data_IF_642727845038
#
_entry.id   IF_642727845038
#
_cell.length_a   1.000
_cell.length_b   1.000
_cell.length_c   1.000
_cell.angle_alpha   90.00
_cell.angle_beta   90.00
_cell.angle_gamma   90.00
#
_symmetry.space_group_name_H-M   'P 1'
#
loop_
_entity.id
_entity.type
_entity.pdbx_description
1 polymer ?
#
# COMPACT_ATOMS: atom_id res chain seq x y z
N UNK A 1 -16.64 7.49 -12.28
CA UNK A 1 -16.37 7.18 -13.56
C UNK A 1 -16.07 5.57 -13.42
N UNK A 2 -15.32 5.36 -13.03
CA UNK A 2 -14.86 3.35 -12.75
C UNK A 2 -16.45 3.01 -12.06
N UNK A 3 -17.13 3.72 -11.39
CA UNK A 3 -18.10 2.85 -10.46
C UNK A 3 -19.21 2.76 -10.98
N UNK A 4 -19.63 4.29 -11.96
CA UNK A 4 -20.64 4.45 -12.69
C UNK A 4 -20.52 3.59 -14.24
N UNK A 5 -19.18 3.37 -15.12
CA UNK A 5 -19.34 2.67 -16.44
C UNK A 5 -19.46 0.92 -16.19
N UNK A 6 -18.92 0.37 -14.76
CA UNK A 6 -18.97 -0.89 -14.51
C UNK A 6 -20.27 -1.23 -13.88
N UNK A 7 -20.84 0.08 -13.50
CA UNK A 7 -22.21 -0.23 -12.87
C UNK A 7 -22.03 -1.05 -10.94
N UNK A 8 -20.67 -0.59 -10.81
CA UNK A 8 -20.11 -1.25 -9.29
C UNK A 8 -20.96 -0.76 -8.15
N UNK A 9 -20.92 -1.20 -7.34
CA UNK A 9 -21.75 -0.82 -5.76
C UNK A 9 -20.11 0.09 -5.18
N UNK A 10 -20.44 0.69 -3.83
CA UNK A 10 -19.28 0.98 -2.90
C UNK A 10 -18.15 -0.63 -3.11
N UNK A 11 -19.15 -1.15 -2.36
CA UNK A 11 -18.55 -2.29 -1.97
C UNK A 11 -17.01 -2.81 -3.28
N UNK A 12 -17.44 -3.34 -4.17
CA UNK A 12 -17.29 -3.51 -5.54
C UNK A 12 -16.02 -2.05 -5.70
N UNK A 13 -16.38 -1.44 -5.31
CA UNK A 13 -15.17 -0.29 -5.43
C UNK A 13 -13.89 -0.38 -4.46
N UNK A 14 -14.19 -1.11 -3.04
CA UNK A 14 -13.33 -0.95 -1.79
C UNK A 14 -12.53 -2.27 -2.48
N UNK A 15 -13.06 -3.63 -3.03
CA UNK A 15 -12.48 -4.30 -2.92
C UNK A 15 -11.32 -4.54 -4.47
N UNK A 16 -11.51 -3.09 -5.42
CA UNK A 16 -10.64 -3.33 -6.32
C UNK A 16 -9.13 -2.35 -5.90
N UNK A 17 -9.35 -1.89 -4.62
CA UNK A 17 -8.23 -1.01 -3.89
C UNK A 17 -7.88 -2.22 -3.05
N UNK A 18 -8.84 -2.24 -2.15
CA UNK A 18 -8.17 -3.17 -0.55
C UNK A 18 -7.77 -5.05 -1.24
N UNK A 19 -8.20 -5.42 -2.05
CA UNK A 19 -7.83 -6.87 -2.75
C UNK A 19 -6.26 -6.44 -2.98
N UNK A 20 -5.81 -5.50 -3.84
CA UNK A 20 -4.39 -5.39 -4.36
C UNK A 20 -3.53 -4.93 -2.68
N UNK A 21 -4.15 -4.23 -2.26
CA UNK A 21 -3.45 -3.58 -0.90
C UNK A 21 -2.64 -5.16 -0.17
N UNK A 22 -3.92 -6.10 -0.12
CA UNK A 22 -3.57 -7.32 0.65
C UNK A 22 -2.89 -7.75 0.28
N UNK A 23 -2.90 -8.32 -1.21
CA UNK A 23 -1.92 -8.92 -2.09
C UNK A 23 -0.67 -8.85 -1.67
N UNK A 24 -0.42 -7.70 -1.96
CA UNK A 24 0.71 -6.74 -1.76
C UNK A 24 1.51 -6.93 -0.45
N UNK A 25 0.67 -6.42 0.64
CA UNK A 25 0.90 -6.92 2.03
C UNK A 25 1.36 -8.47 2.68
N UNK A 26 0.41 -9.18 1.98
CA UNK A 26 0.97 -11.06 2.22
C UNK A 26 2.26 -10.95 1.36
N UNK A 27 2.29 -10.89 -0.16
CA UNK A 27 3.77 -11.48 -0.52
C UNK A 27 4.41 -10.62 -0.59
N UNK A 28 4.72 -9.91 0.33
CA UNK A 28 6.11 -8.77 0.56
C UNK A 28 7.20 -9.31 1.14
N UNK A 29 6.43 -10.16 2.36
CA UNK A 29 7.94 -10.86 2.95
C UNK A 29 7.79 -12.38 2.54
N UNK A 30 7.14 -12.68 1.73
CA UNK A 30 7.68 -14.21 1.19
C UNK A 30 8.50 -14.22 -0.61
N UNK A 31 8.25 -12.73 -0.91
CA UNK A 31 8.84 -12.09 -2.63
C UNK A 31 9.98 -11.50 -1.74
N UNK A 32 10.13 -10.94 -1.09
CA UNK A 32 12.28 -10.55 -0.20
C UNK A 32 12.73 -11.59 -0.27
N UNK A 33 12.15 -12.88 0.37
CA UNK A 33 12.95 -13.78 0.64
C UNK A 33 13.44 -14.84 -0.96
N UNK A 34 12.41 -15.21 -1.76
CA UNK A 34 12.36 -15.35 -3.15
C UNK A 34 13.16 -14.09 -4.15
N UNK A 35 13.44 -13.14 -4.01
CA UNK A 35 14.37 -12.21 -4.31
C UNK A 35 15.82 -11.89 -3.92
N UNK A 36 16.19 -12.93 -2.35
CA UNK A 36 17.40 -12.68 -1.95
C UNK A 36 17.66 -14.60 -2.72
N UNK A 37 17.29 -15.39 -3.21
CA UNK A 37 17.53 -16.68 -3.21
C UNK A 37 17.48 -17.05 -5.14
N UNK A 38 16.66 -16.28 -5.55
CA UNK A 38 16.43 -16.37 -7.53
C UNK A 38 17.40 -15.06 -7.76
N UNK A 39 17.42 -14.31 -7.30
CA UNK A 39 18.27 -12.74 -7.84
C UNK A 39 16.99 -12.10 -8.23
N UNK A 40 17.45 -10.84 -7.35
CA UNK A 40 16.77 -9.78 -7.27
C UNK A 40 16.15 -9.20 -8.44
N UNK A 41 17.55 -8.51 -9.78
CA UNK A 41 16.93 -8.35 -11.18
C UNK A 41 15.77 -8.94 -11.66
N UNK A 42 16.25 -10.61 -11.55
CA UNK A 42 15.63 -11.72 -12.33
C UNK A 42 13.63 -11.25 -11.77
N UNK A 43 13.48 -11.38 -10.44
CA UNK A 43 12.26 -11.07 -9.86
C UNK A 43 11.78 -9.18 -10.13
N UNK A 44 12.57 -8.94 -10.17
CA UNK A 44 12.01 -7.14 -10.46
C UNK A 44 11.39 -7.10 -11.64
N UNK A 45 12.26 -7.63 -12.80
CA UNK A 45 11.88 -7.99 -14.18
C UNK A 45 10.80 -8.77 -14.65
N UNK A 46 10.72 -9.93 -14.12
CA UNK A 46 9.44 -11.21 -13.44
C UNK A 46 8.15 -10.05 -12.88
N UNK A 47 8.15 -9.24 -12.18
CA UNK A 47 7.61 -8.31 -11.33
C UNK A 47 7.14 -7.22 -12.11
N UNK A 48 7.58 -6.87 -12.91
CA UNK A 48 7.21 -5.70 -14.26
C UNK A 48 6.83 -6.34 -15.39
N UNK A 49 6.91 -7.27 -15.60
CA UNK A 49 5.75 -7.98 -16.89
C UNK A 49 4.52 -8.54 -15.93
N UNK A 50 5.10 -9.09 -15.20
CA UNK A 50 2.93 -9.36 -14.15
C UNK A 50 2.57 -8.38 -13.97
N UNK A 51 3.15 -6.95 -13.26
CA UNK A 51 2.21 -5.67 -13.11
C UNK A 51 1.91 -5.44 -14.46
N UNK A 52 2.50 -5.38 -15.48
CA UNK A 52 1.78 -4.47 -16.82
C UNK A 52 1.00 -4.94 -17.60
N UNK A 53 1.21 -6.72 -17.66
CA UNK A 53 -0.13 -7.66 -17.66
C UNK A 53 -1.14 -7.51 -17.07
N UNK A 54 -0.82 -6.84 -15.69
CA UNK A 54 -2.09 -6.90 -15.02
C UNK A 54 -2.92 -5.87 -15.26
N UNK A 55 -2.12 -4.91 -15.46
CA UNK A 55 -2.51 -3.36 -15.98
C UNK A 55 -3.52 -3.57 -17.42
N UNK A 56 -3.20 -4.04 -18.56
CA UNK A 56 -3.13 -4.52 -19.58
C UNK A 56 -4.76 -5.13 -19.58
N UNK A 57 -5.13 -6.02 -18.81
CA UNK A 57 -6.14 -6.66 -18.58
C UNK A 57 -6.83 -5.94 -17.58
N UNK A 58 -6.56 -4.99 -16.79
CA UNK A 58 -7.70 -3.94 -15.91
C UNK A 58 -8.11 -3.26 -16.70
N UNK A 59 -7.22 -2.74 -17.55
CA UNK A 59 -7.78 -1.22 -18.75
C UNK A 59 -8.76 -1.96 -19.47
N UNK A 60 -9.21 -3.29 -19.93
CA UNK A 60 -9.72 -4.06 -20.87
C UNK A 60 -10.45 -4.68 -19.94
N UNK A 61 -11.26 -4.13 -18.32
CA UNK A 61 -11.91 -4.94 -17.80
C UNK A 61 -13.55 -4.46 -18.22
N UNK A 62 -14.24 -5.08 -18.63
CA UNK A 62 -15.93 -4.45 -18.94
C UNK A 62 -17.25 -4.84 -17.74
N UNK A 63 -16.47 -5.37 -16.72
CA UNK A 63 -17.02 -5.67 -15.63
C UNK A 63 -15.97 -5.94 -14.29
N UNK A 64 -16.54 -5.63 -12.80
CA UNK A 64 -16.31 -5.90 -12.19
C UNK A 64 -15.04 -6.15 -11.60
N UNK A 65 -15.68 -8.28 -11.51
CA UNK A 65 -15.00 -9.50 -11.15
C UNK A 65 -13.45 -9.63 -12.57
N UNK A 66 -13.63 -9.08 -13.73
CA UNK A 66 -12.57 -9.14 -14.43
C UNK A 66 -11.29 -7.76 -13.68
N UNK A 67 -12.06 -6.80 -13.14
CA UNK A 67 -11.35 -5.89 -13.00
C UNK A 67 -10.32 -6.31 -11.30
N UNK A 68 -10.82 -6.92 -10.62
CA UNK A 68 -10.87 -6.78 -9.57
C UNK A 68 -10.29 -7.84 -9.66
N UNK A 69 -9.84 -9.15 -10.44
CA UNK A 69 -8.84 -10.20 -11.01
C UNK A 69 -7.78 -9.76 -11.69
N UNK A 70 -7.91 -8.50 -12.66
CA UNK A 70 -6.45 -8.35 -13.11
C UNK A 70 -5.71 -7.25 -11.53
N UNK A 71 -6.55 -6.67 -11.06
CA UNK A 71 -6.06 -5.72 -9.53
C UNK A 71 -5.08 -6.69 -8.95
N UNK A 72 -5.46 -7.78 -8.55
CA UNK A 72 -4.90 -9.18 -7.66
C UNK A 72 -3.69 -9.80 -8.92
N UNK A 73 -3.85 -9.49 -10.09
CA UNK A 73 -2.30 -10.06 -10.82
C UNK A 73 -1.22 -8.66 -10.78
N UNK A 74 -1.93 -7.62 -11.02
CA UNK A 74 -1.02 -6.66 -10.83
C UNK A 74 -0.54 -6.14 -9.25
N UNK A 75 -1.38 -6.47 -8.43
CA UNK A 75 -0.12 -6.85 -6.83
C UNK A 75 0.41 -7.71 -6.80
N UNK A 76 0.28 -9.11 -7.39
CA UNK A 76 1.48 -9.97 -7.86
C UNK A 76 2.69 -9.48 -8.31
N UNK A 77 2.59 -8.69 -9.08
CA UNK A 77 3.40 -8.01 -10.27
C UNK A 77 4.75 -6.75 -8.94
N UNK A 78 3.88 -6.24 -8.73
CA UNK A 78 4.21 -5.19 -7.44
C UNK A 78 4.94 -5.56 -6.25
N UNK A 79 4.38 -6.93 -6.19
CA UNK A 79 4.99 -7.46 -4.72
C UNK A 79 6.26 -7.95 -5.26
N UNK A 80 6.31 -8.31 -6.45
CA UNK A 80 7.85 -8.66 -6.85
C UNK A 80 8.82 -7.24 -6.72
N UNK A 81 8.29 -6.40 -7.78
CA UNK A 81 9.24 -5.17 -7.77
C UNK A 81 9.97 -4.39 -6.16
N UNK A 82 8.42 -4.21 -5.61
CA UNK A 82 8.93 -3.56 -4.26
C UNK A 82 9.94 -4.17 -3.62
N UNK A 83 10.24 -5.22 -3.24
CA UNK A 83 11.44 -5.74 -2.01
C UNK A 83 12.64 -5.84 -2.67
N UNK A 84 12.60 -6.16 -4.21
CA UNK A 84 13.70 -6.07 -5.35
C UNK A 84 13.91 -5.10 -5.53
N UNK A 85 13.76 -4.07 -5.40
CA UNK A 85 13.94 -2.68 -5.83
C UNK A 85 15.02 -2.18 -4.47
N UNK A 86 14.35 -2.51 -3.14
CA UNK A 86 14.59 -2.21 -1.91
C UNK A 86 16.68 -2.86 -1.84
N UNK A 87 16.10 -4.34 -2.00
CA UNK A 87 17.67 -4.89 -1.62
C UNK A 87 18.25 -4.86 -2.24
N UNK A 88 18.19 -4.26 -3.76
CA UNK A 88 19.15 -3.88 -4.73
C UNK A 88 20.15 -2.66 -4.38
N UNK A 89 18.98 -1.77 -4.10
CA UNK A 89 19.15 -0.54 -3.68
C UNK A 89 20.63 -0.50 -2.22
N UNK A 90 20.08 -1.33 -1.65
CA UNK A 90 20.72 -1.55 -0.39
C UNK A 90 22.10 -2.65 -0.64
N UNK A 91 22.10 -3.11 -1.39
CA UNK A 91 23.32 -4.08 -2.01
C UNK A 91 24.59 -3.11 -2.88
N UNK A 92 23.41 -2.94 -3.65
CA UNK A 92 24.64 -1.97 -4.80
C UNK A 92 25.61 -0.55 -4.28
N UNK A 93 24.85 0.54 -3.50
CA UNK A 93 24.84 1.23 -2.76
C UNK A 93 25.71 1.15 -0.95
N UNK A 94 26.70 1.88 -0.95
CA UNK A 94 27.20 1.72 0.67
C UNK A 94 27.71 3.48 0.91
N UNK A 95 27.62 3.73 2.11
CA UNK A 95 28.34 4.23 3.11
C UNK A 95 27.34 5.68 2.68
N UNK A 96 28.08 7.28 2.27
CA UNK A 96 27.19 8.16 1.86
C UNK A 96 26.44 7.86 0.62
N UNK A 97 26.37 7.28 -0.51
CA UNK A 97 26.24 6.70 -1.45
C UNK A 97 24.69 6.30 -1.59
N UNK A 98 24.80 5.10 -0.53
CA UNK A 98 23.34 4.11 0.27
C UNK A 98 22.29 5.82 0.79
N UNK A 99 22.67 6.83 1.31
CA UNK A 99 22.24 7.32 2.26
C UNK A 99 21.30 8.21 0.51
N UNK A 100 22.17 8.72 -0.05
CA UNK A 100 21.48 9.49 -1.34
C UNK A 100 20.78 8.22 -2.36
N UNK A 101 20.87 7.32 -2.11
CA UNK A 101 20.50 6.71 -2.73
C UNK A 101 18.91 6.08 -2.25
N UNK A 102 18.75 6.14 -1.09
CA UNK A 102 17.57 5.99 -0.38
C UNK A 102 16.96 7.26 -0.17
N UNK A 103 17.55 8.51 -0.34
CA UNK A 103 17.17 9.67 -0.38
C UNK A 103 16.32 9.75 -1.54
N UNK A 104 16.76 9.71 -2.61
CA UNK A 104 16.26 9.70 -4.33
C UNK A 104 15.11 9.05 -4.41
N UNK A 105 15.48 7.28 -3.75
CA UNK A 105 14.30 6.49 -3.51
C UNK A 105 12.89 7.12 -2.81
N UNK A 106 12.91 7.97 -1.54
CA UNK A 106 12.04 8.10 -0.76
C UNK A 106 11.71 9.54 -1.64
N UNK A 107 12.20 10.36 -2.65
CA UNK A 107 11.66 11.63 -3.01
C UNK A 107 10.97 11.32 -4.47
N UNK A 108 11.18 9.93 -5.08
CA UNK A 108 10.76 9.87 -6.09
C UNK A 108 9.19 8.84 -5.54
N UNK A 109 9.27 8.21 -4.43
CA UNK A 109 7.84 7.80 -4.05
C UNK A 109 6.81 8.94 -3.63
N UNK A 110 7.48 9.72 -2.54
CA UNK A 110 6.90 10.83 -2.30
C UNK A 110 6.20 11.50 -3.78
N UNK A 111 7.49 11.62 -4.41
CA UNK A 111 6.57 12.87 -6.26
C UNK A 111 5.26 11.62 -6.41
N UNK A 112 5.69 10.83 -6.66
CA UNK A 112 4.63 9.58 -7.26
C UNK A 112 3.39 9.98 -6.47
N UNK A 113 3.54 9.32 -5.19
CA UNK A 113 2.27 9.96 -4.57
C UNK A 113 1.79 11.48 -4.38
N UNK A 114 2.05 12.76 -5.06
CA UNK A 114 1.90 13.84 -5.74
C UNK A 114 1.26 13.80 -6.78
N UNK A 115 2.07 13.37 -8.13
CA UNK A 115 1.50 13.19 -9.62
C UNK A 115 0.54 12.34 -9.80
N UNK A 116 0.12 11.29 -8.47
CA UNK A 116 -0.87 10.06 -8.52
C UNK A 116 -2.07 10.54 -8.58
N UNK A 117 -2.82 11.54 -7.78
CA UNK A 117 -3.99 11.70 -7.85
C UNK A 117 -4.02 12.40 -8.74
N UNK A 118 -3.28 13.76 -9.05
CA UNK A 118 -3.54 14.70 -10.08
C UNK A 118 -3.50 13.98 -11.77
N UNK A 119 -2.14 13.35 -11.96
CA UNK A 119 -2.24 12.36 -12.91
C UNK A 119 -3.57 11.60 -13.60
N UNK A 120 -4.39 10.94 -12.72
CA UNK A 120 -5.43 10.24 -12.48
C UNK A 120 -6.62 10.77 -12.93
N UNK A 121 -6.96 11.73 -11.85
CA UNK A 121 -7.48 12.97 -12.25
C UNK A 121 -8.01 13.55 -13.78
N UNK A 122 -6.29 14.11 -14.14
CA UNK A 122 -6.99 14.11 -15.94
C UNK A 122 -6.85 13.09 -16.50
N UNK A 123 -6.22 11.99 -16.14
CA UNK A 123 -6.37 10.89 -17.53
C UNK A 123 -8.34 10.38 -17.55
N UNK A 124 -8.55 10.58 -16.44
CA UNK A 124 -10.10 10.17 -16.38
C UNK A 124 -10.71 11.24 -16.86
N UNK A 125 -10.53 12.92 -16.52
CA UNK A 125 -11.55 13.89 -17.47
C UNK A 125 -11.63 13.87 -18.75
N UNK A 126 -9.92 13.80 -19.01
CA UNK A 126 -9.21 14.26 -20.74
C UNK A 126 -9.25 13.07 -21.50
N UNK A 127 -8.98 11.80 -20.96
CA UNK A 127 -9.30 10.64 -21.98
C UNK A 127 -10.48 9.53 -21.71
N UNK A 128 -10.13 8.65 -20.22
CA UNK A 128 -10.84 7.44 -19.63
C UNK A 128 -10.17 6.98 -18.60
N UNK A 129 -11.23 6.62 -17.62
CA UNK A 129 -10.28 5.96 -16.46
C UNK A 129 -9.69 4.54 -16.68
N UNK A 130 -9.61 3.80 -18.04
CA UNK A 130 -9.33 3.04 -18.67
C UNK A 130 -6.93 3.26 -18.29
N UNK A 131 -7.18 4.54 -19.18
CA UNK A 131 -5.77 5.14 -18.89
C UNK A 131 -4.80 5.34 -17.71
N UNK A 132 -5.64 5.16 -16.75
CA UNK A 132 -4.71 5.09 -15.34
C UNK A 132 -4.18 3.76 -15.30
N UNK A 133 -4.58 2.65 -16.01
CA UNK A 133 -3.51 1.68 -16.15
C UNK A 133 -2.86 1.50 -17.21
N UNK A 134 -3.10 2.35 -18.41
CA UNK A 134 -2.59 2.22 -19.58
C UNK A 134 -1.35 2.75 -19.50
N UNK A 135 -1.22 3.95 -18.45
CA UNK A 135 0.08 4.70 -18.65
C UNK A 135 0.80 3.65 -17.67
N UNK A 136 1.19 3.05 -17.26
CA UNK A 136 2.00 1.59 -16.58
C UNK A 136 2.72 0.89 -17.66
N UNK A 137 1.73 0.88 -18.74
CA UNK A 137 2.86 -0.04 -19.97
C UNK A 137 3.55 0.54 -20.50
N UNK A 138 3.83 1.76 -20.96
CA UNK A 138 5.05 2.64 -21.57
C UNK A 138 5.91 2.68 -20.53
N UNK A 139 5.82 3.24 -19.35
CA UNK A 139 6.32 3.07 -18.24
C UNK A 139 7.19 1.94 -17.76
N UNK A 140 6.62 0.86 -17.83
CA UNK A 140 7.27 -0.51 -17.19
C UNK A 140 7.70 -0.95 -18.29
N UNK A 141 7.75 -0.70 -19.69
CA UNK A 141 8.37 -1.34 -20.56
C UNK A 141 10.10 -0.20 -20.71
N UNK A 142 9.98 1.41 -20.33
CA UNK A 142 10.71 1.93 -20.45
C UNK A 142 11.33 1.51 -18.80
N UNK A 143 11.17 1.59 -18.38
CA UNK A 143 11.84 0.50 -17.07
C UNK A 143 12.50 -1.02 -17.00
N UNK A 144 11.76 -1.51 -17.82
CA UNK A 144 11.96 -2.99 -18.34
C UNK A 144 13.85 -3.24 -18.87
N UNK A 145 13.50 -2.06 -20.58
CA UNK A 145 14.81 -1.87 -20.99
C UNK A 145 15.87 -1.32 -20.06
N UNK A 146 15.56 -0.49 -19.43
CA UNK A 146 16.68 0.47 -18.71
C UNK A 146 17.34 -1.03 -17.59
N UNK A 147 16.39 -1.28 -16.77
CA UNK A 147 16.72 -2.35 -15.97
C UNK A 147 17.94 -3.46 -16.09
N UNK A 148 17.02 -3.48 -17.68
CA UNK A 148 18.24 -4.44 -18.53
C UNK A 148 19.60 -4.67 -18.45
N UNK A 149 19.77 -3.25 -18.99
CA UNK A 149 21.18 -2.38 -19.07
C UNK A 149 21.75 -2.14 -17.79
N UNK A 150 20.98 -1.01 -16.53
CA UNK A 150 21.77 -0.75 -15.84
C UNK A 150 21.64 -1.79 -14.33
N UNK A 151 21.08 -2.44 -14.28
CA UNK A 151 20.79 -2.85 -12.88
C UNK A 151 21.49 -4.07 -13.00
N UNK A 152 22.33 -3.94 -12.01
CA UNK A 152 23.52 -5.71 -11.69
C UNK A 152 22.20 -6.43 -11.05
N UNK A 153 22.64 -7.55 -11.59
CA UNK A 153 22.10 -8.81 -10.69
C UNK A 153 22.64 -9.07 -9.23
N UNK A 154 21.78 -9.12 -8.26
CA UNK A 154 22.39 -9.59 -6.79
C UNK A 154 21.50 -10.47 -6.11
N UNK A 155 22.16 -10.84 -5.25
CA UNK A 155 21.68 -12.37 -4.19
C UNK A 155 21.80 -11.69 -3.15
N UNK A 156 21.31 -12.44 -2.11
CA UNK A 156 21.13 -12.44 -0.78
C UNK A 156 22.45 -13.05 -0.17
N UNK A 157 23.62 -13.01 0.86
CA UNK A 157 24.65 -13.08 0.63
C UNK A 157 24.62 -14.93 1.80
N UNK A 158 23.58 -14.87 2.60
CA UNK A 158 22.80 -15.74 3.65
C UNK A 158 21.82 -16.17 3.54
N UNK A 159 21.36 -16.73 2.08
CA UNK A 159 20.22 -17.57 2.54
C UNK A 159 19.92 -19.13 3.15
N UNK A 160 19.22 -18.81 3.75
CA UNK A 160 19.23 -20.33 4.67
C UNK A 160 18.20 -21.36 4.15
N UNK A 161 18.24 -22.64 3.71
CA UNK A 161 17.71 -23.07 3.27
C UNK A 161 16.54 -23.35 3.54
N UNK A 162 15.79 -23.55 2.38
CA UNK A 162 13.84 -24.04 2.16
C UNK A 162 13.72 -22.45 1.84
N UNK A 163 12.19 -22.64 1.36
CA UNK A 163 11.11 -21.99 1.56
C UNK A 163 9.94 -21.87 2.39
N UNK A 164 9.43 -21.07 2.87
CA UNK A 164 8.48 -21.09 4.20
C UNK A 164 7.07 -20.78 3.49
N UNK A 165 6.81 -21.80 2.82
CA UNK A 165 5.41 -22.16 2.18
C UNK A 165 4.29 -21.70 3.13
N UNK A 166 4.35 -22.71 4.53
CA UNK A 166 3.57 -22.93 5.31
C UNK A 166 3.11 -21.52 5.59
N UNK A 167 4.05 -20.87 6.21
CA UNK A 167 4.25 -19.66 6.68
C UNK A 167 3.62 -18.40 6.07
N UNK A 168 4.19 -18.86 4.15
CA UNK A 168 3.46 -18.22 3.32
C UNK A 168 1.80 -17.71 3.17
N UNK A 169 1.48 -19.36 3.22
CA UNK A 169 0.14 -19.87 3.17
C UNK A 169 -1.06 -19.00 4.53
N UNK A 170 -0.06 -19.39 5.72
CA UNK A 170 -0.62 -18.88 7.11
C UNK A 170 -1.02 -17.44 6.95
N UNK A 171 -0.16 -16.47 6.66
CA UNK A 171 0.19 -15.37 6.14
C UNK A 171 -1.34 -15.11 5.77
N UNK A 172 -0.95 -15.51 4.36
CA UNK A 172 -2.53 -14.63 2.78
C UNK A 172 -3.57 -15.44 3.91
N UNK A 173 -3.88 -16.85 4.29
CA UNK A 173 -5.32 -17.18 4.67
C UNK A 173 -5.63 -15.84 5.90
N UNK A 174 -4.72 -15.73 6.78
CA UNK A 174 -4.79 -14.86 7.94
C UNK A 174 -5.18 -13.50 7.73
N UNK A 175 -3.94 -12.43 6.81
CA UNK A 175 -4.75 -11.40 6.27
C UNK A 175 -5.70 -10.90 5.04
N UNK A 176 -5.53 -12.56 4.41
CA UNK A 176 -7.28 -12.61 3.56
C UNK A 176 -8.47 -12.64 3.69
N UNK A 177 -8.50 -13.46 5.32
CA UNK A 177 -9.11 -13.66 6.04
C UNK A 177 -9.82 -12.17 7.13
N UNK A 178 -8.79 -11.40 7.17
CA UNK A 178 -9.06 -10.20 7.81
C UNK A 178 -9.68 -9.19 7.64
N UNK A 179 -8.72 -9.00 5.90
CA UNK A 179 -9.37 -7.88 5.18
C UNK A 179 -10.81 -8.13 4.59
N UNK A 180 -10.85 -9.60 3.92
CA UNK A 180 -12.65 -9.98 3.68
C UNK A 180 -13.07 -9.65 5.22
N UNK A 181 -13.03 -9.82 6.30
CA UNK A 181 -14.03 -9.51 7.80
C UNK A 181 -14.48 -8.10 7.81
N UNK A 182 -13.29 -6.82 7.55
CA UNK A 182 -13.55 -5.77 7.67
C UNK A 182 -14.21 -4.78 6.38
N UNK A 183 -13.76 -5.59 4.98
CA UNK A 183 -15.01 -4.91 3.79
C UNK A 183 -16.20 -5.06 3.88
N UNK A 184 -16.23 -6.41 4.08
CA UNK A 184 -17.86 -7.37 4.26
C UNK A 184 -18.26 -7.15 5.08
N UNK A 185 -17.71 -6.86 6.88
CA UNK A 185 -18.61 -6.75 7.74
C UNK A 185 -19.86 -5.72 7.31
N UNK A 186 -19.87 -4.30 7.02
CA UNK A 186 -20.87 -3.80 6.88
C UNK A 186 -22.02 -4.22 6.59
N UNK A 187 -22.40 -4.87 4.88
CA UNK A 187 -22.62 -5.91 4.32
C UNK A 187 -23.48 -6.85 4.71
N UNK A 188 -22.75 -8.08 5.28
CA UNK A 188 -22.62 -9.44 5.31
C UNK A 188 -23.70 -8.97 6.95
N UNK A 189 -23.38 -7.92 7.61
CA UNK A 189 -23.12 -8.21 9.27
C UNK A 189 -22.36 -8.59 10.36
N UNK A 190 -22.15 -7.47 11.36
CA UNK A 190 -20.73 -8.18 12.11
C UNK A 190 -20.86 -9.44 12.79
N UNK A 191 -22.07 -9.65 13.44
CA UNK A 191 -22.42 -10.86 14.12
C UNK A 191 -23.94 -11.13 13.44
N UNK A 192 -25.11 -10.64 13.56
CA UNK A 192 -26.10 -11.18 12.75
C UNK A 192 -26.23 -11.09 11.20
N UNK A 193 -26.24 -11.95 10.47
CA UNK A 193 -26.27 -11.82 9.21
C UNK A 193 -27.55 -10.86 8.34
N UNK A 194 -27.50 -10.11 7.49
CA UNK A 194 -28.03 -9.09 6.93
C UNK A 194 -28.31 -9.41 6.11
N UNK A 195 -27.42 -10.71 5.13
CA UNK A 195 -27.61 -10.67 3.48
C UNK A 195 -26.99 -11.97 3.47
N UNK A 196 -27.16 -12.63 2.32
CA UNK A 196 -26.71 -14.22 2.39
C UNK A 196 -25.08 -13.94 1.45
N UNK A 197 -24.18 -14.78 2.15
CA UNK A 197 -22.93 -14.76 1.37
C UNK A 197 -22.89 -16.35 0.47
N UNK A 198 -22.47 -15.99 -0.87
CA UNK A 198 -22.25 -17.21 -1.78
C UNK A 198 -20.64 -16.92 -2.17
N UNK A 199 -20.16 -18.39 -2.45
CA UNK A 199 -18.70 -18.11 -3.14
C UNK A 199 -18.71 -19.84 -3.61
N UNK A 200 -18.65 -19.88 -5.05
CA UNK A 200 -18.46 -21.06 -5.35
C UNK A 200 -19.19 -21.73 -5.45
N UNK A 201 -20.36 -21.53 -5.45
CA UNK A 201 -22.00 -22.47 -5.32
C UNK A 201 -21.90 -23.08 -4.12
N UNK A 202 -21.09 -22.37 -2.76
CA UNK A 202 -21.69 -22.38 -1.90
C UNK A 202 -22.28 -21.41 -1.24
N UNK A 203 -23.28 -21.56 -0.02
CA UNK A 203 -24.13 -20.48 0.37
C UNK A 203 -23.97 -20.26 1.65
N UNK A 204 -24.05 -19.35 1.99
CA UNK A 204 -24.08 -19.17 3.71
C UNK A 204 -25.47 -18.27 3.68
N UNK A 205 -26.59 -18.67 4.73
CA UNK A 205 -27.49 -18.18 4.38
C UNK A 205 -27.78 -17.10 5.61
N UNK A 206 -29.03 -15.80 4.75
CA UNK A 206 -29.10 -14.79 5.53
C UNK A 206 -29.93 -15.05 6.94
N UNK A 207 -30.80 -16.18 7.10
CA UNK A 207 -30.95 -16.45 8.25
C UNK A 207 -30.56 -17.78 9.18
N UNK A 208 -29.28 -17.77 8.55
CA UNK A 208 -28.11 -18.44 10.09
C UNK A 208 -28.30 -17.67 11.47
N UNK A 209 -27.66 -18.57 12.19
CA UNK A 209 -27.84 -17.85 13.35
C UNK A 209 -26.45 -17.07 14.02
N UNK A 210 -25.53 -17.07 12.96
CA UNK A 210 -24.66 -15.73 12.89
C UNK A 210 -23.89 -16.01 11.54
N UNK A 211 -23.23 -14.49 11.32
CA UNK A 211 -22.64 -14.14 10.43
C UNK A 211 -21.67 -15.04 10.17
N UNK A 212 -20.99 -15.07 8.54
CA UNK A 212 -19.85 -15.62 8.34
C UNK A 212 -18.56 -14.43 8.70
N UNK A 213 -18.62 -13.34 9.07
CA UNK A 213 -17.79 -12.14 9.48
C UNK A 213 -16.88 -12.32 10.76
N UNK A 214 -17.96 -12.97 11.81
CA UNK A 214 -16.96 -13.93 13.07
C UNK A 214 -16.25 -14.61 12.56
N UNK A 215 -16.53 -15.84 11.93
CA UNK A 215 -15.76 -17.32 11.38
C UNK A 215 -14.76 -16.26 10.89
N UNK A 216 -14.81 -15.75 9.89
CA UNK A 216 -13.95 -15.04 9.12
C UNK A 216 -12.70 -14.54 9.63
N UNK A 217 -13.28 -13.84 10.80
CA UNK A 217 -12.46 -13.11 12.06
C UNK A 217 -11.33 -14.31 13.00
N UNK A 218 -11.84 -15.37 13.37
CA UNK A 218 -11.79 -15.82 13.85
C UNK A 218 -10.99 -17.14 13.38
N UNK A 219 -10.59 -17.65 11.82
CA UNK A 219 -9.97 -18.21 10.80
C UNK A 219 -8.74 -17.04 10.93
N UNK A 220 -8.87 -16.01 10.88
CA UNK A 220 -7.97 -14.97 10.44
C UNK A 220 -6.89 -14.92 12.05
N UNK A 221 -7.60 -14.62 12.99
CA UNK A 221 -6.49 -14.92 14.45
C UNK A 221 -6.62 -16.14 14.44
N UNK A 222 -7.01 -17.40 14.37
CA UNK A 222 -6.33 -18.18 14.44
C UNK A 222 -4.98 -18.94 13.66
N UNK A 223 -4.99 -18.48 12.27
CA UNK A 223 -4.19 -18.10 10.79
C UNK A 223 -3.03 -17.81 11.13
N UNK A 224 -2.62 -16.14 11.40
CA UNK A 224 -2.04 -15.35 12.05
C UNK A 224 -0.95 -15.46 13.57
N UNK A 225 -2.04 -15.92 14.30
CA UNK A 225 -1.12 -17.19 15.83
C UNK A 225 -0.38 -17.65 15.29
N UNK A 226 -0.97 -19.15 14.33
CA UNK A 226 -0.57 -20.38 13.97
C UNK A 226 1.34 -19.87 12.70
N UNK A 227 0.72 -18.51 12.20
CA UNK A 227 1.85 -18.14 11.83
C UNK A 227 3.42 -17.42 12.65
N UNK A 228 2.64 -16.64 13.21
CA UNK A 228 3.57 -16.55 14.17
C UNK A 228 4.70 -17.56 15.52
N UNK A 229 3.35 -18.69 15.35
CA UNK A 229 4.02 -19.97 16.39
C UNK A 229 4.99 -20.63 15.11
N UNK A 230 4.77 -21.04 14.04
CA UNK A 230 5.57 -21.03 12.91
C UNK A 230 6.58 -20.59 12.43
N UNK A 231 6.68 -19.43 12.33
CA UNK A 231 7.86 -18.83 12.37
C UNK A 231 8.51 -18.90 13.44
N UNK A 232 8.94 -18.82 15.27
CA UNK A 232 9.27 -19.13 15.88
C UNK A 232 9.69 -20.39 16.18
N UNK A 233 8.89 -21.52 15.33
CA UNK A 233 9.65 -22.18 15.13
C UNK A 233 10.29 -22.95 14.22
N UNK A 234 10.50 -22.22 12.92
CA UNK A 234 11.48 -22.29 12.24
C UNK A 234 12.67 -21.75 12.30
N UNK A 235 12.21 -19.99 13.07
CA UNK A 235 13.83 -19.63 13.83
C UNK A 235 14.42 -20.77 14.38
N UNK A 236 13.90 -20.70 15.54
CA UNK A 236 14.50 -22.14 16.64
C UNK A 236 15.24 -23.13 15.74
N UNK A 237 14.59 -23.90 14.75
CA UNK A 237 15.57 -24.94 14.31
C UNK A 237 16.55 -24.38 12.54
N UNK A 238 16.87 -23.15 12.80
CA UNK A 238 17.65 -22.42 12.05
C UNK A 238 17.22 -22.55 10.11
N UNK A 239 15.90 -22.83 10.24
CA UNK A 239 15.32 -22.45 9.03
C UNK A 239 15.43 -21.27 8.54
N UNK A 240 14.47 -20.95 7.20
CA UNK A 240 14.38 -19.47 6.61
C UNK A 240 12.99 -19.22 7.10
N UNK A 241 13.00 -18.31 7.80
CA UNK A 241 11.70 -17.83 8.54
C UNK A 241 11.31 -16.85 7.62
N UNK A 242 9.79 -16.23 7.20
CA UNK A 242 9.71 -14.75 6.56
C UNK A 242 9.52 -13.92 7.38
N UNK A 243 9.39 -14.22 8.73
CA UNK A 243 9.38 -13.06 9.65
C UNK A 243 10.78 -13.28 10.45
N UNK A 244 11.66 -11.95 10.95
CA UNK A 244 12.93 -12.56 11.90
C UNK A 244 11.57 -11.78 13.67
N UNK A 245 10.72 -12.46 14.43
CA UNK A 245 10.60 -12.26 14.94
C UNK A 245 11.32 -11.38 16.59
N UNK A 246 12.59 -11.75 16.15
CA UNK A 246 13.44 -11.51 17.20
C UNK A 246 13.47 -9.78 17.30
N UNK A 247 13.22 -9.10 16.01
CA UNK A 247 13.65 -8.09 15.66
C UNK A 247 12.33 -7.02 16.24
N UNK A 248 10.99 -7.97 16.70
CA UNK A 248 10.26 -7.14 17.53
C UNK A 248 10.69 -6.95 19.36
N UNK A 249 11.61 -7.52 19.56
CA UNK A 249 12.10 -7.33 20.87
C UNK A 249 13.28 -6.13 20.84
N UNK A 250 13.52 -5.49 19.94
CA UNK A 250 13.91 -4.01 20.08
C UNK A 250 13.08 -3.02 19.70
N UNK A 251 13.00 -2.30 20.56
CA UNK A 251 12.25 -1.02 21.00
C UNK A 251 11.68 -0.17 19.91
N UNK A 252 12.54 -0.03 19.76
CA UNK A 252 13.11 1.44 18.48
C UNK A 252 12.39 0.38 16.91
N UNK A 253 12.63 -0.77 16.80
CA UNK A 253 12.18 -1.59 15.56
C UNK A 253 10.28 -1.35 15.47
N UNK A 254 9.85 -1.86 17.00
CA UNK A 254 8.69 -2.26 17.24
C UNK A 254 7.94 -1.21 17.40
N UNK A 255 7.92 -0.02 18.11
CA UNK A 255 7.87 1.22 18.15
C UNK A 255 7.82 1.88 16.91
N UNK A 256 8.63 1.85 16.13
CA UNK A 256 8.46 2.29 14.23
C UNK A 256 7.97 2.35 13.74
N UNK A 257 7.62 0.45 13.71
CA UNK A 257 6.20 -0.03 12.89
C UNK A 257 5.08 0.31 13.25
N UNK A 258 4.89 0.34 14.70
CA UNK A 258 3.28 0.96 15.25
C UNK A 258 3.10 2.01 14.89
N UNK A 259 4.26 3.22 14.79
CA UNK A 259 4.19 4.47 14.15
C UNK A 259 3.85 4.38 13.08
N UNK A 260 4.39 3.42 12.52
CA UNK A 260 4.50 3.64 10.85
C UNK A 260 3.37 3.17 10.53
N UNK A 261 2.48 2.36 11.12
CA UNK A 261 0.99 1.73 10.65
C UNK A 261 -0.18 2.72 10.90
N UNK A 262 0.14 3.27 11.98
CA UNK A 262 -0.38 4.34 13.13
C UNK A 262 -0.35 5.54 11.28
N UNK A 263 0.53 6.21 11.09
CA UNK A 263 0.43 7.19 9.72
C UNK A 263 -0.29 6.46 8.66
N UNK A 264 0.23 5.11 8.41
CA UNK A 264 -0.30 4.27 7.00
C UNK A 264 -1.93 4.70 7.29
N UNK A 265 -2.37 4.10 8.14
CA UNK A 265 -4.13 4.15 8.57
C UNK A 265 -4.39 5.75 8.28
N UNK A 266 -3.81 6.66 9.04
CA UNK A 266 -4.61 7.69 8.27
C UNK A 266 -4.10 8.50 7.07
N UNK A 267 -2.89 8.06 6.82
CA UNK A 267 -2.91 8.46 5.34
C UNK A 267 -3.94 7.60 4.01
N UNK A 268 -4.20 6.47 4.52
CA UNK A 268 -4.79 5.86 3.38
C UNK A 268 -6.56 6.13 3.60
N UNK A 269 -6.69 6.48 4.85
CA UNK A 269 -8.32 7.00 5.19
C UNK A 269 -8.46 8.30 4.49
N UNK A 270 -7.17 9.57 4.42
CA UNK A 270 -7.53 10.44 3.58
C UNK A 270 -7.44 10.85 2.10
N UNK A 271 -6.65 9.64 1.94
CA UNK A 271 -6.90 9.09 0.38
C UNK A 271 -7.90 8.65 -0.21
N UNK A 272 -8.70 8.05 0.75
CA UNK A 272 -9.89 7.20 0.48
C UNK A 272 -11.62 8.29 0.77
N UNK A 273 -11.62 8.55 1.71
CA UNK A 273 -12.46 9.57 1.72
C UNK A 273 -12.47 10.87 1.35
N UNK A 274 -11.46 11.28 1.11
CA UNK A 274 -11.79 12.91 0.69
C UNK A 274 -12.00 13.07 -0.23
N UNK A 275 -11.55 12.42 -1.54
CA UNK A 275 -11.90 12.45 -2.82
C UNK A 275 -13.30 11.87 -3.14
N UNK A 276 -14.08 11.14 -2.51
CA UNK A 276 -15.67 10.61 -2.33
C UNK A 276 -16.19 12.16 -1.81
N UNK A 277 -16.11 13.01 -0.87
CA UNK A 277 -16.15 13.62 -0.11
C UNK A 277 -16.27 15.29 -1.49
N UNK A 278 -15.06 15.11 -1.81
CA UNK A 278 -14.56 16.29 -2.63
C UNK A 278 -16.10 16.13 -3.62
N UNK A 279 -15.88 14.99 -4.41
CA UNK A 279 -16.87 14.60 -5.72
C UNK A 279 -18.15 14.73 -5.50
N UNK A 280 -18.98 14.25 -4.23
CA UNK A 280 -20.28 13.33 -4.08
C UNK A 280 -20.89 14.79 -2.95
N UNK A 281 -20.27 15.34 -2.13
CA UNK A 281 -20.59 16.92 -1.21
C UNK A 281 -20.59 17.62 -1.97
N UNK A 282 -19.30 18.18 -2.49
CA UNK A 282 -18.98 19.15 -3.24
C UNK A 282 -18.78 19.75 -4.71
N UNK A 283 -19.30 18.42 -5.16
CA UNK A 283 -19.84 18.05 -6.44
C UNK A 283 -18.08 18.98 -7.49
N UNK A 284 -17.28 18.45 -7.01
CA UNK A 284 -16.22 18.30 -7.93
C UNK A 284 -15.59 17.69 -8.49
N UNK A 285 -14.81 17.80 -9.97
CA UNK A 285 -14.88 17.31 -11.18
C UNK A 285 -13.86 16.33 -10.74
N UNK A 286 -13.18 15.21 -11.21
CA UNK A 286 -11.89 14.22 -11.10
C UNK A 286 -10.84 15.20 -10.85
N UNK A 287 -10.82 16.10 -11.23
CA UNK A 287 -9.44 17.10 -11.98
C UNK A 287 -9.23 18.02 -10.92
N UNK A 288 -10.13 18.92 -10.13
CA UNK A 288 -10.36 19.24 -9.13
C UNK A 288 -10.32 18.64 -7.59
N UNK A 289 -11.09 17.60 -7.16
CA UNK A 289 -10.31 16.50 -6.31
C UNK A 289 -8.56 16.31 -6.33
N UNK A 290 -8.60 15.88 -7.28
CA UNK A 290 -7.00 15.59 -8.01
C UNK A 290 -5.77 16.57 -7.01
N UNK A 291 -6.52 17.61 -7.63
CA UNK A 291 -5.19 19.27 -7.52
C UNK A 291 -5.90 19.44 -5.95
N UNK A 292 -6.50 19.15 -5.44
CA UNK A 292 -6.58 19.35 -4.02
C UNK A 292 -6.06 18.36 -2.92
N UNK A 293 -5.85 16.97 -3.62
CA UNK A 293 -5.26 16.33 -3.43
C UNK A 293 -3.66 15.87 -3.50
N UNK A 294 -3.47 16.62 -4.59
CA UNK A 294 -1.94 17.20 -4.82
C UNK A 294 -1.37 18.22 -3.67
N UNK A 295 -2.00 19.01 -3.23
CA UNK A 295 -1.31 19.42 -2.13
C UNK A 295 -0.38 19.14 -0.97
N UNK A 296 -1.53 17.77 -0.62
CA UNK A 296 -0.55 16.85 0.25
C UNK A 296 0.76 16.50 0.02
N UNK A 297 0.81 15.81 -1.39
CA UNK A 297 1.69 14.87 -1.28
C UNK A 297 3.13 16.26 -1.92
N UNK A 298 2.48 17.33 -2.61
CA UNK A 298 3.25 18.56 -2.59
C UNK A 298 4.01 18.79 -1.23
N UNK A 299 2.89 19.13 0.06
CA UNK A 299 3.18 19.04 1.17
C UNK A 299 4.80 17.63 1.22
N UNK A 300 4.33 16.78 1.10
CA UNK A 300 5.23 15.35 1.59
C UNK A 300 6.62 15.57 0.66
N UNK A 301 6.53 15.78 -0.13
CA UNK A 301 7.22 15.98 -1.41
C UNK A 301 8.75 16.64 -0.38
N UNK A 302 8.09 18.20 -0.31
CA UNK A 302 8.67 19.38 0.11
C UNK A 302 9.61 18.84 1.35
N UNK A 303 9.05 18.13 2.37
CA UNK A 303 9.52 17.94 3.61
C UNK A 303 10.07 16.85 3.90
N UNK A 304 10.28 15.61 3.00
CA UNK A 304 10.69 14.57 2.65
C UNK A 304 12.04 14.79 2.38
N UNK A 305 12.29 15.71 1.39
CA UNK A 305 13.39 16.34 1.08
C UNK A 305 14.46 17.16 1.90
N UNK A 306 13.81 18.04 2.84
CA UNK A 306 14.39 18.53 4.23
C UNK A 306 14.50 18.00 4.98
N UNK A 307 14.17 16.62 5.23
CA UNK A 307 13.95 15.84 6.25
C UNK A 307 15.19 15.30 7.31
N UNK A 308 16.08 15.51 6.09
CA UNK A 308 17.58 14.91 6.80
C UNK A 308 18.51 16.53 7.65
N UNK A 309 17.84 17.60 7.03
CA UNK A 309 18.43 19.06 7.91
C UNK A 309 17.50 18.65 9.06
N UNK A 310 16.24 18.83 9.19
CA UNK A 310 15.51 18.99 10.25
C UNK A 310 15.88 17.79 11.47
N UNK A 311 16.28 16.26 10.85
CA UNK A 311 16.99 15.38 11.68
C UNK A 311 18.04 15.60 12.24
N UNK A 312 18.84 16.35 11.73
CA UNK A 312 20.69 17.24 11.88
C UNK A 312 20.24 18.25 13.31
N UNK A 313 19.04 18.84 13.23
CA UNK A 313 19.05 19.88 14.67
C UNK A 313 17.80 19.25 15.50
N UNK A 314 16.61 18.25 15.41
CA UNK A 314 16.14 17.83 16.52
C UNK A 314 16.45 16.42 16.75
N UNK A 315 17.34 15.60 15.84
CA UNK A 315 16.96 14.09 15.69
C UNK A 315 15.91 13.38 15.41
N UNK A 316 16.20 12.28 15.14
CA UNK A 316 15.04 11.16 14.28
C UNK A 316 13.62 11.14 14.98
N UNK A 317 14.15 11.10 16.37
CA UNK A 317 12.79 10.97 16.87
C UNK A 317 12.20 12.08 17.31
N UNK A 318 12.76 13.24 17.16
CA UNK A 318 12.25 14.41 17.06
C UNK A 318 11.35 15.24 16.31
N UNK A 319 12.13 14.64 15.05
CA UNK A 319 11.47 15.19 13.69
C UNK A 319 10.39 14.35 13.10
N UNK A 320 10.34 13.16 14.05
CA UNK A 320 9.22 12.16 13.95
C UNK A 320 7.94 12.95 14.63
N UNK A 321 8.12 13.19 15.82
CA UNK A 321 7.34 14.11 16.78
C UNK A 321 6.38 15.13 15.83
N UNK A 322 7.87 16.04 15.40
CA UNK A 322 7.01 17.13 14.58
C UNK A 322 6.27 16.69 13.21
N UNK A 323 6.59 15.57 12.94
CA UNK A 323 5.53 14.97 11.59
C UNK A 323 4.52 15.05 12.00
N UNK A 324 4.29 14.09 13.19
CA UNK A 324 2.85 13.74 13.86
C UNK A 324 2.23 15.04 14.06
N UNK A 325 2.90 15.65 14.49
CA UNK A 325 2.12 16.94 15.12
C UNK A 325 1.58 17.81 13.95
N UNK A 326 2.49 17.89 12.89
CA UNK A 326 1.73 18.84 12.00
C UNK A 326 0.62 17.46 10.88
N UNK A 327 0.75 16.75 10.99
CA UNK A 327 -0.27 15.42 10.76
C UNK A 327 -1.82 15.59 11.41
N UNK A 328 -1.45 15.93 12.54
CA UNK A 328 -2.78 16.16 13.46
C UNK A 328 -3.22 17.77 13.45
N UNK A 329 -2.36 18.23 13.39
CA UNK A 329 -3.25 19.57 13.20
C UNK A 329 -3.57 19.76 11.67
N UNK A 330 -3.18 19.28 10.73
CA UNK A 330 -3.39 19.12 9.20
C UNK A 330 -4.95 18.86 9.62
N UNK A 331 -5.10 17.22 10.14
CA UNK A 331 -6.28 16.68 10.07
C UNK A 331 -7.37 17.71 10.68
N UNK A 332 -6.81 18.34 11.80
CA UNK A 332 -7.99 18.50 12.49
C UNK A 332 -8.36 19.78 12.00
N UNK A 333 -7.66 20.85 11.37
CA UNK A 333 -8.08 21.99 10.88
C UNK A 333 -8.71 20.93 9.59
N UNK A 334 -8.38 20.70 8.54
CA UNK A 334 -9.21 19.91 7.60
C UNK A 334 -10.77 19.67 8.41
N UNK A 335 -11.24 18.71 9.35
CA UNK A 335 -11.82 18.90 9.73
C UNK A 335 -13.16 20.11 10.54
N UNK A 336 -12.41 20.60 10.98
CA UNK A 336 -12.97 21.89 11.26
C UNK A 336 -13.52 22.57 10.02
N UNK A 337 -12.78 22.71 8.90
CA UNK A 337 -13.14 24.02 7.73
C UNK A 337 -14.30 22.99 7.01
N UNK A 338 -14.28 21.34 7.14
CA UNK A 338 -14.97 20.55 6.10
C UNK A 338 -16.90 21.07 6.09
N UNK A 339 -17.00 21.74 5.31
CA UNK A 339 -19.07 22.09 5.41
C UNK A 339 -18.98 22.07 3.87
N UNK A 340 -20.89 21.56 3.41
CA UNK A 340 -21.51 21.40 2.03
C UNK A 340 -20.65 22.34 0.72
N UNK A 341 -19.95 23.84 1.55
CA UNK A 341 -19.85 24.89 0.87
C UNK A 341 -18.28 25.53 0.52
N UNK A 342 -17.89 24.47 1.17
CA UNK A 342 -16.20 24.86 1.59
C UNK A 342 -15.28 24.90 0.08
N UNK A 343 -14.77 25.97 -0.19
CA UNK A 343 -13.91 26.24 -1.57
C UNK A 343 -12.56 24.88 -1.22
N UNK A 344 -12.08 24.35 -2.59
CA UNK A 344 -11.12 23.09 -2.74
C UNK A 344 -9.94 23.93 -2.26
N UNK A 345 -9.47 25.14 -2.05
CA UNK A 345 -8.19 25.42 -1.88
C UNK A 345 -8.35 25.97 -0.28
N UNK A 346 -9.60 25.67 0.62
CA UNK A 346 -9.28 26.09 2.01
C UNK A 346 -9.04 24.93 2.09
N UNK A 347 -9.26 23.93 2.15
CA UNK A 347 -9.22 21.99 2.37
C UNK A 347 -8.05 21.59 1.58
N UNK A 348 -6.84 22.68 0.56
CA UNK A 348 -5.73 22.33 0.30
C UNK A 348 -4.69 22.85 1.04
N UNK A 349 -4.89 23.65 1.75
CA UNK A 349 -3.55 24.24 3.00
C UNK A 349 -3.71 23.41 3.99
N UNK A 350 -4.73 23.21 4.76
CA UNK A 350 -4.38 21.87 5.84
C UNK A 350 -3.62 20.88 5.21
N UNK A 351 -4.25 20.50 4.29
CA UNK A 351 -3.93 18.97 3.78
C UNK A 351 -2.28 19.08 3.56
N UNK A 352 -1.96 20.14 2.74
CA UNK A 352 -0.48 20.71 2.60
C UNK A 352 0.02 20.42 3.54
N UNK A 353 -0.58 20.90 5.02
CA UNK A 353 0.44 20.56 6.74
C UNK A 353 0.38 19.45 6.82
N UNK A 354 -0.44 18.61 6.59
CA UNK A 354 -0.78 17.45 6.87
C UNK A 354 0.63 16.49 5.90
N UNK A 355 0.51 16.80 4.45
CA UNK A 355 1.77 16.53 3.77
C UNK A 355 2.90 16.85 4.18
N UNK A 356 3.03 18.27 5.09
CA UNK A 356 4.46 17.93 5.28
C UNK A 356 4.53 17.13 6.71
N UNK A 357 3.80 16.87 7.53
CA UNK A 357 4.04 16.04 8.68
C UNK A 357 4.62 14.70 8.32
N UNK A 358 3.97 14.17 7.07
CA UNK A 358 3.47 12.63 6.81
C UNK A 358 5.19 12.72 5.78
N UNK A 359 5.56 13.55 4.97
CA UNK A 359 7.03 13.27 4.47
C UNK A 359 8.12 13.63 5.87
N UNK A 360 7.83 14.32 6.84
CA UNK A 360 8.71 13.92 7.90
C UNK A 360 8.94 13.00 8.61
N UNK A 361 7.70 12.59 8.88
CA UNK A 361 7.50 10.96 9.99
C UNK A 361 8.39 10.04 8.70
N UNK A 362 7.42 9.86 7.44
CA UNK A 362 8.09 8.45 6.68
C UNK A 362 9.32 8.42 6.44
N UNK A 363 10.39 9.59 6.58
CA UNK A 363 11.41 9.36 6.27
C UNK A 363 12.43 9.05 7.04
N UNK A 364 12.00 9.27 8.40
CA UNK A 364 12.55 8.76 9.42
C UNK A 364 12.27 7.59 9.59
N UNK A 365 11.39 7.15 9.60
CA UNK A 365 10.65 5.50 9.98
C UNK A 365 10.99 4.84 9.06
N UNK A 366 11.35 4.84 7.55
CA UNK A 366 12.11 3.78 6.58
C UNK A 366 13.14 4.22 7.04
N UNK A 367 14.23 5.28 7.48
CA UNK A 367 15.91 5.14 7.48
C UNK A 367 16.29 4.22 8.82
N UNK A 368 14.83 4.22 10.02
CA UNK A 368 15.48 3.41 10.99
C UNK A 368 15.00 1.76 10.99
N UNK A 369 14.46 1.65 10.24
CA UNK A 369 14.12 -0.06 9.91
C UNK A 369 15.41 -0.67 9.39
#
# INVERSE_FOLDING_TARGET
DILGDLQMDLTHGQWVTSLYAAILAVLLLSTGRLADRWGRKRLFLAGLVVFVAGSVMAASAEASGPLIGARAIQAVGAALIMPSTLSTVNAVFRGRYRAAAFGVWGAVISGAAAIGPLAGGALTEYASWQWIFLVNVPIGVAVFVAAIVVVPETRGETARPGVDVDGALLSAIGFGALVFSVIEGPDLGWWAPKAAFQIFGWTWPADAPISIIPITLAVAAASLTLFVVWERHRARNGRSALLDLRLFRLPTFTWGNITAGAVAVGEFAIIFVLPLYLVNALGMNAMGAGLVLAAMAVGAFASGAAARHVAARFGAPGTVLLGLGLEVAGVVVVALVLTATTPGWVIALPLMDYGLGLGLASAQLTGTG
#
